data_IF_460947358341
#
_entry.id   IF_460947358341
#
_cell.length_a   1.000
_cell.length_b   1.000
_cell.length_c   1.000
_cell.angle_alpha   90.00
_cell.angle_beta   90.00
_cell.angle_gamma   90.00
#
_symmetry.space_group_name_H-M   'P 1'
#
loop_
_entity.id
_entity.type
_entity.pdbx_description
1 polymer ?
#
# COMPACT_ATOMS: atom_id res chain seq x y z
N UNK A 1 5.27 -42.04 33.20
CA UNK A 1 4.29 -41.96 32.78
C UNK A 1 3.27 -41.02 32.08
N UNK A 2 2.40 -41.06 32.90
CA UNK A 2 1.54 -39.88 32.54
C UNK A 2 1.92 -38.73 32.09
N UNK A 3 2.96 -38.15 32.75
CA UNK A 3 3.59 -36.94 32.45
C UNK A 3 3.72 -36.70 31.16
N UNK A 4 4.23 -37.40 30.68
CA UNK A 4 4.34 -37.32 29.17
C UNK A 4 3.11 -37.05 28.35
N UNK A 5 1.97 -36.81 28.32
CA UNK A 5 0.81 -36.97 28.57
C UNK A 5 0.44 -35.33 27.89
N UNK A 6 0.98 -34.56 29.20
CA UNK A 6 0.48 -33.14 29.19
C UNK A 6 1.17 -32.66 28.29
N UNK A 7 2.50 -33.29 28.21
CA UNK A 7 3.54 -32.55 27.08
C UNK A 7 2.57 -32.37 25.83
N UNK A 8 2.07 -32.72 25.70
CA UNK A 8 1.22 -33.30 24.06
C UNK A 8 0.01 -32.00 23.84
N UNK A 9 -0.39 -31.81 25.19
CA UNK A 9 -1.20 -30.80 24.56
C UNK A 9 -0.77 -29.64 24.96
N UNK A 10 0.03 -29.38 25.14
CA UNK A 10 0.70 -28.13 25.34
C UNK A 10 1.01 -27.85 23.96
N UNK A 11 1.54 -28.26 22.94
CA UNK A 11 1.85 -27.65 21.79
C UNK A 11 0.60 -28.41 20.74
N UNK A 12 -0.51 -28.30 21.42
CA UNK A 12 -1.11 -28.22 20.39
C UNK A 12 -1.95 -27.18 20.21
N UNK A 13 -1.58 -26.47 21.69
CA UNK A 13 -2.64 -25.28 21.93
C UNK A 13 -2.05 -24.00 21.10
N UNK A 14 -0.77 -23.98 20.81
CA UNK A 14 -0.50 -23.25 20.14
C UNK A 14 -0.58 -23.38 18.33
N UNK A 15 -0.09 -24.41 18.23
CA UNK A 15 -0.51 -24.78 16.60
C UNK A 15 -1.88 -24.02 16.50
N UNK A 16 -2.81 -24.36 17.20
CA UNK A 16 -3.78 -23.45 16.95
C UNK A 16 -3.85 -21.98 16.38
N UNK A 17 -3.29 -21.22 17.56
CA UNK A 17 -3.44 -19.70 17.15
C UNK A 17 -2.22 -19.56 16.03
N UNK A 18 -1.21 -20.31 15.59
CA UNK A 18 -0.41 -19.51 15.06
C UNK A 18 -0.82 -19.57 13.62
N UNK A 19 -2.53 -20.49 13.05
CA UNK A 19 -2.81 -19.64 11.85
C UNK A 19 -3.73 -18.70 11.89
N UNK A 20 -4.22 -18.88 13.27
CA UNK A 20 -5.11 -17.37 13.07
C UNK A 20 -4.98 -15.95 13.20
N UNK A 21 -3.61 -16.01 13.13
CA UNK A 21 -2.81 -14.82 13.07
C UNK A 21 -2.62 -14.19 11.52
N UNK A 22 -2.49 -15.25 10.45
CA UNK A 22 -2.19 -15.64 9.29
C UNK A 22 -3.10 -14.69 8.60
N UNK A 23 -4.68 -15.24 9.09
CA UNK A 23 -5.32 -15.16 8.50
C UNK A 23 -6.00 -13.35 7.84
N UNK A 24 -5.64 -12.74 8.84
CA UNK A 24 -5.67 -11.60 8.26
C UNK A 24 -4.80 -11.12 7.35
N UNK A 25 -3.65 -11.13 7.80
CA UNK A 25 -3.01 -10.71 7.20
C UNK A 25 -2.57 -10.77 6.07
N UNK A 26 -3.32 -11.67 5.15
CA UNK A 26 -3.66 -11.62 3.93
C UNK A 26 -3.96 -10.29 3.69
N UNK A 27 -4.54 -9.72 3.81
CA UNK A 27 -5.45 -8.69 3.17
C UNK A 27 -4.29 -6.99 3.64
N UNK A 28 -3.83 -7.35 3.79
CA UNK A 28 -2.67 -6.35 4.38
C UNK A 28 -1.99 -5.27 3.75
N UNK A 29 -1.32 -6.28 2.75
CA UNK A 29 -0.24 -5.65 2.03
C UNK A 29 -1.20 -4.60 1.11
N UNK A 30 -0.46 -3.81 1.17
CA UNK A 30 -1.63 -2.51 -0.45
C UNK A 30 -0.40 -3.59 -1.77
N UNK A 31 -1.19 -3.28 -3.00
CA UNK A 31 -0.68 -3.48 -3.92
C UNK A 31 0.70 -2.02 -3.91
N UNK A 32 1.95 -3.17 -4.38
CA UNK A 32 3.19 -2.01 -4.72
C UNK A 32 2.65 -0.98 -6.12
N UNK A 33 2.26 -1.27 -7.07
CA UNK A 33 1.77 -1.12 -8.21
C UNK A 33 1.07 0.61 -8.16
N UNK A 34 0.08 -0.18 -7.49
CA UNK A 34 -1.33 0.81 -7.38
C UNK A 34 -0.41 2.03 -6.53
N UNK A 35 -0.16 1.53 -4.94
CA UNK A 35 0.74 2.44 -3.83
C UNK A 35 1.77 3.61 -4.97
N UNK A 36 2.58 2.64 -5.34
CA UNK A 36 3.90 3.65 -6.48
C UNK A 36 2.99 4.83 -6.85
N UNK A 37 2.21 4.13 -8.06
CA UNK A 37 1.42 5.33 -8.85
C UNK A 37 0.57 6.03 -8.01
N UNK A 38 -0.23 6.05 -7.15
CA UNK A 38 -1.27 7.08 -6.05
C UNK A 38 -0.33 7.70 -5.29
N UNK A 39 0.92 7.23 -4.88
CA UNK A 39 1.83 8.44 -3.68
C UNK A 39 2.50 9.28 -5.75
N UNK A 40 2.93 9.12 -6.08
CA UNK A 40 3.70 9.50 -7.11
C UNK A 40 2.76 10.90 -7.97
N UNK A 41 1.16 10.38 -8.12
CA UNK A 41 0.88 11.53 -8.48
C UNK A 41 -0.18 12.09 -7.56
N UNK A 42 -0.03 11.98 -6.25
CA UNK A 42 0.03 13.09 -4.88
C UNK A 42 1.10 13.39 -4.85
N UNK A 43 2.31 13.35 -5.13
CA UNK A 43 3.50 14.01 -5.01
C UNK A 43 3.53 15.01 -5.99
N UNK A 44 3.01 14.91 -7.30
CA UNK A 44 2.94 15.99 -8.00
C UNK A 44 2.28 16.95 -7.68
N UNK A 45 0.73 16.22 -7.72
CA UNK A 45 -0.38 17.25 -7.79
C UNK A 45 -0.73 18.06 -6.38
N UNK A 46 0.24 17.49 -5.16
CA UNK A 46 0.12 17.84 -3.78
C UNK A 46 0.03 19.45 -4.15
N UNK A 47 1.26 19.98 -4.43
CA UNK A 47 1.58 21.89 -4.46
C UNK A 47 0.63 22.23 -5.58
N UNK A 48 0.41 21.74 -6.19
CA UNK A 48 -0.53 22.17 -7.79
C UNK A 48 -2.04 21.84 -7.66
N UNK A 49 -3.03 21.45 -6.66
CA UNK A 49 -4.01 21.04 -6.74
C UNK A 49 -4.65 20.71 -5.57
N UNK A 50 -4.83 21.40 -4.65
CA UNK A 50 -5.42 20.90 -3.03
C UNK A 50 -6.46 19.95 -3.14
N UNK A 51 -7.42 20.21 -3.90
CA UNK A 51 -8.64 19.68 -3.88
C UNK A 51 -8.41 17.89 -4.28
N UNK A 52 -7.32 17.86 -5.50
CA UNK A 52 -7.29 16.52 -6.22
C UNK A 52 -6.43 15.96 -4.92
N UNK A 53 -5.41 16.73 -4.18
CA UNK A 53 -4.29 16.40 -3.66
C UNK A 53 -5.15 15.52 -2.03
N UNK A 54 -6.26 16.18 -1.62
CA UNK A 54 -7.16 15.68 -0.76
C UNK A 54 -7.90 14.41 -0.84
N UNK A 55 -8.27 13.96 -2.19
CA UNK A 55 -8.57 12.94 -2.36
C UNK A 55 -8.13 11.90 -2.71
N UNK A 56 -6.78 12.10 -3.34
CA UNK A 56 -5.72 11.18 -3.70
C UNK A 56 -5.63 10.92 -1.79
N UNK A 57 -5.18 11.72 -0.86
CA UNK A 57 -5.06 11.14 0.12
C UNK A 57 -5.47 10.34 0.92
N UNK A 58 -7.21 11.02 0.44
CA UNK A 58 -8.32 9.51 0.79
C UNK A 58 -8.34 8.15 0.35
N UNK A 59 -8.15 8.38 -0.71
CA UNK A 59 -7.60 6.91 -1.56
C UNK A 59 -6.22 6.22 -1.39
N UNK A 60 -5.45 6.96 -0.65
CA UNK A 60 -4.40 6.31 -0.78
C UNK A 60 -4.30 6.15 0.90
N UNK A 61 -5.53 6.66 1.79
CA UNK A 61 -5.43 5.45 3.23
C UNK A 61 -6.29 4.03 3.28
N UNK A 62 -6.94 4.78 2.28
CA UNK A 62 -7.74 3.38 2.21
C UNK A 62 -7.10 2.16 1.07
N UNK A 63 -6.45 2.63 0.60
CA UNK A 63 -5.15 1.39 0.10
C UNK A 63 -4.26 1.22 0.96
N UNK A 64 -3.59 2.02 2.31
CA UNK A 64 -3.37 1.04 2.92
C UNK A 64 -3.37 0.84 4.72
N UNK A 65 -5.31 0.86 4.35
CA UNK A 65 -5.79 0.36 5.48
C UNK A 65 -5.48 -0.33 5.66
N UNK A 66 -5.59 -1.01 7.35
CA UNK A 66 -4.44 -2.82 7.70
C UNK A 66 -3.25 -2.37 7.55
N UNK A 67 -2.37 -2.38 7.47
CA UNK A 67 -0.85 -2.46 6.60
C UNK A 67 -0.64 -1.77 8.04
N UNK A 68 0.99 -2.80 8.25
CA UNK A 68 1.62 -2.01 9.36
C UNK A 68 2.72 -0.92 8.87
N UNK A 69 3.15 -0.07 9.40
CA UNK A 69 4.04 0.69 8.83
C UNK A 69 5.32 -0.10 8.58
N UNK A 70 5.64 -1.41 9.30
CA UNK A 70 6.78 -1.93 8.55
C UNK A 70 6.63 -2.50 7.31
N UNK A 71 5.09 -3.14 6.96
CA UNK A 71 4.96 -3.64 5.90
C UNK A 71 5.10 -2.95 4.74
N UNK A 72 4.78 -1.24 5.04
CA UNK A 72 4.54 -0.01 4.14
C UNK A 72 5.94 0.34 3.70
N UNK A 73 7.15 -0.13 4.72
CA UNK A 73 7.81 0.23 4.34
C UNK A 73 8.75 -0.38 3.28
N UNK A 74 8.65 -1.67 3.41
CA UNK A 74 8.85 -3.08 3.10
C UNK A 74 7.98 -2.74 0.86
N UNK A 75 6.79 -2.28 1.27
CA UNK A 75 6.20 -2.36 -0.09
C UNK A 75 6.87 -0.81 -0.61
N UNK A 76 7.12 0.19 -0.35
CA UNK A 76 8.14 0.87 -0.92
C UNK A 76 9.12 1.18 -1.16
N UNK A 77 9.97 -0.34 -0.50
CA UNK A 77 11.18 -0.67 -1.47
C UNK A 77 11.47 -1.55 -2.05
N UNK A 78 10.22 -2.19 -2.75
CA UNK A 78 10.25 -2.77 -3.49
C UNK A 78 10.40 -2.40 -4.68
N UNK A 79 10.89 -3.17 -6.17
CA UNK A 79 11.01 -2.66 -7.35
C UNK A 79 9.91 -2.38 -7.93
N UNK A 80 8.82 -3.16 -8.15
CA UNK A 80 7.48 -2.55 -8.32
C UNK A 80 7.33 -1.10 -7.98
N UNK A 81 6.90 -0.65 -6.72
CA UNK A 81 6.78 0.22 -6.36
C UNK A 81 7.91 1.19 -6.78
N UNK A 82 8.97 0.96 -6.95
CA UNK A 82 9.33 2.08 -7.27
C UNK A 82 9.53 1.85 -9.03
N UNK A 83 8.86 1.28 -9.54
CA UNK A 83 9.34 1.92 -11.34
C UNK A 83 7.61 1.99 -11.66
N UNK A 84 6.81 2.12 -10.94
CA UNK A 84 5.70 2.42 -11.02
C UNK A 84 5.57 4.05 -10.38
N UNK A 85 6.25 4.49 -9.01
CA UNK A 85 6.58 5.97 -9.19
C UNK A 85 7.20 6.41 -9.96
N UNK A 86 8.40 6.03 -10.32
CA UNK A 86 8.79 6.48 -11.64
C UNK A 86 8.27 7.15 -12.61
N UNK A 87 7.68 5.85 -13.23
CA UNK A 87 6.89 6.38 -14.68
C UNK A 87 5.99 6.86 -14.15
N UNK A 88 5.56 7.30 -12.87
CA UNK A 88 4.34 8.87 -13.21
C UNK A 88 5.52 10.15 -12.91
N UNK A 89 6.61 10.14 -12.18
CA UNK A 89 7.61 11.16 -12.41
C UNK A 89 7.63 11.07 -13.42
N UNK A 90 8.34 10.43 -14.81
CA UNK A 90 8.86 10.77 -15.94
C UNK A 90 7.68 11.57 -17.00
N UNK A 91 6.45 10.43 -16.75
CA UNK A 91 5.10 11.29 -17.27
C UNK A 91 4.71 12.78 -17.17
N UNK A 92 4.81 12.62 -15.65
CA UNK A 92 4.75 14.39 -15.49
C UNK A 92 5.58 15.02 -15.72
N UNK A 93 7.08 14.45 -15.53
CA UNK A 93 7.60 15.51 -16.14
C UNK A 93 7.18 16.23 -17.80
N UNK A 94 6.70 15.37 -18.64
CA UNK A 94 7.09 15.66 -20.05
C UNK A 94 5.01 16.69 -20.05
N UNK A 95 4.05 17.03 -19.30
CA UNK A 95 3.25 16.88 -18.88
C UNK A 95 3.24 19.11 -19.48
N UNK A 96 2.40 19.28 -20.49
CA UNK A 96 2.14 20.94 -20.47
C UNK A 96 1.57 21.57 -19.58
N UNK A 97 1.68 22.84 -19.06
CA UNK A 97 0.63 23.21 -17.92
C UNK A 97 -0.19 23.73 -18.14
N UNK A 98 -0.78 23.67 -19.52
CA UNK A 98 -1.93 23.41 -19.84
C UNK A 98 -2.77 22.34 -19.44
N UNK A 99 -2.32 21.02 -18.98
CA UNK A 99 -2.76 20.35 -18.62
C UNK A 99 -2.59 19.57 -17.46
N UNK A 100 -2.03 20.19 -16.88
CA UNK A 100 -1.24 19.59 -15.64
C UNK A 100 -2.53 19.72 -14.54
N UNK A 101 -3.71 20.70 -14.33
CA UNK A 101 -5.33 20.67 -14.04
C UNK A 101 -5.95 19.49 -14.43
N UNK A 102 -5.76 19.19 -15.24
CA UNK A 102 -6.58 17.79 -15.82
C UNK A 102 -6.19 16.79 -15.65
N UNK A 103 -4.92 16.71 -15.74
CA UNK A 103 -4.19 15.51 -15.17
C UNK A 103 -4.28 15.20 -13.72
N UNK A 104 -4.29 16.31 -12.51
CA UNK A 104 -4.60 15.89 -11.25
C UNK A 104 -5.90 15.93 -10.99
N UNK A 105 -7.09 16.45 -11.95
CA UNK A 105 -7.98 16.47 -11.44
C UNK A 105 -9.33 15.00 -12.02
N UNK A 106 -8.64 14.45 -12.79
CA UNK A 106 -9.15 13.67 -13.44
C UNK A 106 -8.54 12.09 -13.83
N UNK A 107 -7.04 12.23 -13.39
CA UNK A 107 -6.27 10.95 -13.63
C UNK A 107 -7.12 9.69 -12.91
N UNK A 108 -7.10 8.72 -13.77
CA UNK A 108 -8.23 7.49 -12.67
C UNK A 108 -7.06 6.80 -12.12
N UNK A 109 -6.84 6.03 -11.05
CA UNK A 109 -6.11 5.54 -10.00
C UNK A 109 -6.52 4.09 -10.54
N UNK A 110 -5.18 3.43 -10.44
CA UNK A 110 -5.66 1.90 -10.69
C UNK A 110 -5.94 0.83 -9.77
N UNK A 111 -6.90 0.32 -9.54
CA UNK A 111 -7.33 -0.32 -8.67
C UNK A 111 -6.84 -1.84 -8.07
#
# INVERSE_FOLDING_TARGET
MRRRRQARWVWLVWAGWALGPIAHGDGALPNARVLGVSESVLNYCGPRDPTAAHRLRQKIEQLVQGASAQQLAEVRNSDEYRKAYDSVVDFAAKIDEHNVKRFCAETPLPR
#
